data_IF_078592165825
#
_entry.id   IF_078592165825
#
_cell.length_a   1.000
_cell.length_b   1.000
_cell.length_c   1.000
_cell.angle_alpha   90.00
_cell.angle_beta   90.00
_cell.angle_gamma   90.00
#
_symmetry.space_group_name_H-M   'P 1'
#
loop_
_entity.id
_entity.type
_entity.pdbx_description
1 polymer ?
#
# COMPACT_ATOMS: atom_id res chain seq x y z
N UNK A 1 -21.17 10.99 -20.84
CA UNK A 1 -20.19 10.72 -19.55
C UNK A 1 -19.79 9.33 -19.38
N UNK A 2 -18.34 8.98 -18.87
CA UNK A 2 -17.52 7.59 -18.65
C UNK A 2 -18.15 7.47 -17.24
N UNK A 3 -18.80 6.79 -17.62
CA UNK A 3 -19.50 6.23 -16.18
C UNK A 3 -17.76 5.07 -15.56
N UNK A 4 -17.27 5.50 -14.28
CA UNK A 4 -16.13 4.81 -13.76
C UNK A 4 -17.18 3.76 -13.12
N UNK A 5 -16.98 1.95 -13.68
CA UNK A 5 -17.54 1.50 -12.53
C UNK A 5 -17.28 1.56 -10.99
N UNK A 6 -18.20 1.58 -9.87
CA UNK A 6 -18.22 1.93 -8.23
C UNK A 6 -16.68 0.33 -8.07
N UNK A 7 -16.92 -0.32 -8.54
CA UNK A 7 -15.98 -1.24 -7.90
C UNK A 7 -14.41 -1.15 -8.56
N UNK A 8 -14.33 -0.22 -9.79
CA UNK A 8 -13.10 0.31 -9.55
C UNK A 8 -12.79 1.25 -9.37
N UNK A 9 -13.60 2.44 -9.00
CA UNK A 9 -13.43 3.33 -7.69
C UNK A 9 -13.23 2.85 -6.53
N UNK A 10 -13.51 1.53 -5.60
CA UNK A 10 -13.16 0.71 -4.94
C UNK A 10 -12.01 0.48 -4.98
N UNK A 11 -11.58 -0.28 -6.16
CA UNK A 11 -10.17 -0.74 -6.07
C UNK A 11 -9.41 0.04 -5.96
N UNK A 12 -9.75 1.44 -7.33
CA UNK A 12 -8.32 2.25 -6.81
C UNK A 12 -7.98 2.95 -5.01
N UNK A 13 -8.86 3.28 -4.40
CA UNK A 13 -9.40 3.82 -3.25
C UNK A 13 -8.44 2.74 -2.40
N UNK A 14 -8.34 1.07 -2.58
CA UNK A 14 -7.53 0.35 -2.05
C UNK A 14 -6.30 0.24 -1.89
N UNK A 15 -6.17 0.36 -3.32
CA UNK A 15 -4.57 0.60 -3.74
C UNK A 15 -4.04 2.12 -2.81
N UNK A 16 -4.78 3.18 -3.04
CA UNK A 16 -4.45 4.06 -2.50
C UNK A 16 -4.19 3.96 -1.21
N UNK A 17 -4.80 3.53 -0.33
CA UNK A 17 -4.45 3.15 1.09
C UNK A 17 -3.38 2.11 1.40
N UNK A 18 -3.47 0.90 0.49
CA UNK A 18 -2.21 0.61 0.54
C UNK A 18 -0.75 1.13 0.64
N UNK A 19 -0.65 1.98 -0.45
CA UNK A 19 0.44 2.94 -1.09
C UNK A 19 1.10 3.65 0.28
N UNK A 20 -0.51 4.70 1.02
CA UNK A 20 -0.22 5.27 2.32
C UNK A 20 0.32 4.59 3.56
N UNK A 21 -0.35 3.27 4.05
CA UNK A 21 0.25 2.55 4.93
C UNK A 21 1.72 1.83 4.38
N UNK A 22 1.91 1.83 3.60
CA UNK A 22 3.63 1.85 3.43
C UNK A 22 4.35 2.72 3.58
N UNK A 23 3.80 4.13 2.85
CA UNK A 23 4.56 5.16 3.18
C UNK A 23 5.17 5.77 4.69
N UNK A 24 3.44 5.42 5.66
CA UNK A 24 4.09 5.55 6.89
C UNK A 24 4.46 4.81 7.87
N UNK A 25 5.16 3.21 6.94
CA UNK A 25 5.74 2.57 7.76
C UNK A 25 7.45 2.92 7.43
N UNK A 26 7.66 3.07 6.14
CA UNK A 26 8.68 3.64 5.78
C UNK A 26 8.83 4.82 6.63
N UNK A 27 8.00 5.56 7.04
CA UNK A 27 8.88 6.55 7.62
C UNK A 27 8.89 6.80 9.37
N UNK A 28 7.94 5.51 9.71
CA UNK A 28 8.05 5.26 11.53
C UNK A 28 9.96 4.82 11.77
N UNK A 29 10.30 4.04 10.53
CA UNK A 29 11.50 3.48 10.81
C UNK A 29 12.48 4.93 10.46
N UNK A 30 12.62 5.98 10.72
CA UNK A 30 13.33 7.30 10.77
C UNK A 30 14.48 7.36 9.45
N UNK A 31 13.46 6.84 8.07
CA UNK A 31 14.51 6.95 7.20
C UNK A 31 14.21 8.41 6.51
N UNK A 32 13.86 9.38 7.64
CA UNK A 32 14.14 10.33 6.53
C UNK A 32 15.33 11.11 5.89
N UNK A 33 16.47 10.20 6.05
CA UNK A 33 18.06 10.47 5.66
C UNK A 33 17.52 10.03 3.99
N UNK A 34 16.36 8.82 3.84
CA UNK A 34 16.56 8.22 2.43
C UNK A 34 15.72 9.62 1.76
N UNK A 35 16.31 10.52 0.89
CA UNK A 35 15.89 11.27 -0.06
C UNK A 35 15.05 10.74 -0.98
N UNK A 36 14.29 10.16 -0.79
CA UNK A 36 13.31 9.43 -1.38
C UNK A 36 12.80 9.95 -2.66
N UNK A 37 13.60 10.31 -3.67
CA UNK A 37 12.82 10.58 -5.04
C UNK A 37 12.58 8.89 -5.62
N UNK A 38 11.13 8.36 -4.50
CA UNK A 38 10.29 7.16 -4.96
C UNK A 38 9.19 7.58 -5.71
N UNK A 39 8.94 7.40 -7.24
CA UNK A 39 8.16 7.75 -8.33
C UNK A 39 7.63 6.41 -8.32
N UNK A 40 7.55 5.48 -7.95
CA UNK A 40 6.72 4.19 -8.19
C UNK A 40 6.29 3.26 -7.58
N UNK A 41 4.98 2.63 -7.30
CA UNK A 41 4.77 1.97 -5.94
C UNK A 41 5.58 0.85 -6.04
N UNK A 42 6.24 0.44 -7.02
CA UNK A 42 6.93 -0.77 -6.73
C UNK A 42 8.19 -0.56 -5.83
N UNK A 43 8.69 0.75 -5.93
CA UNK A 43 9.89 1.14 -5.51
C UNK A 43 9.42 1.31 -3.89
N UNK A 44 8.04 2.23 -3.21
CA UNK A 44 7.58 1.84 -1.92
C UNK A 44 7.60 0.36 -1.35
N UNK A 45 6.72 -0.61 -2.21
CA UNK A 45 6.91 -1.94 -1.38
C UNK A 45 8.26 -2.53 -1.60
N UNK A 46 9.16 -2.17 -2.07
CA UNK A 46 10.36 -3.03 -2.15
C UNK A 46 10.97 -2.20 -0.73
N UNK A 47 11.02 -1.07 -0.60
CA UNK A 47 11.64 -0.74 0.70
C UNK A 47 10.97 -0.99 1.37
N UNK A 48 9.78 -0.70 1.65
CA UNK A 48 9.16 -1.61 2.95
C UNK A 48 9.12 -2.83 3.49
N UNK A 49 9.22 -3.47 2.08
CA UNK A 49 9.86 -4.85 2.52
C UNK A 49 11.64 -5.36 3.18
N UNK A 50 12.53 -4.22 2.85
CA UNK A 50 13.80 -4.27 3.28
C UNK A 50 13.95 -3.66 4.58
N UNK A 51 13.44 -2.41 5.04
CA UNK A 51 13.47 -1.62 5.79
C UNK A 51 12.40 -2.04 6.82
N UNK A 52 11.17 -2.58 6.66
CA UNK A 52 10.50 -2.98 7.91
C UNK A 52 10.70 -4.43 8.24
N UNK A 53 10.67 -4.62 9.47
CA UNK A 53 11.23 -5.96 10.00
C UNK A 53 9.48 -6.58 10.06
N UNK A 54 8.63 -6.33 9.43
CA UNK A 54 7.35 -6.43 9.22
C UNK A 54 6.69 -6.81 8.51
N UNK A 55 7.12 -6.18 7.11
CA UNK A 55 7.00 -6.72 6.22
C UNK A 55 7.76 -8.21 6.01
N UNK A 56 6.88 -9.35 6.06
CA UNK A 56 7.39 -10.85 6.60
C UNK A 56 7.19 -11.14 4.92
N UNK A 57 8.17 -12.63 4.65
CA UNK A 57 7.90 -13.36 3.35
C UNK A 57 5.84 -13.36 3.01
N UNK A 58 5.28 -13.59 3.36
CA UNK A 58 4.03 -13.59 3.63
C UNK A 58 3.14 -12.21 3.18
N UNK A 59 3.67 -11.33 3.91
CA UNK A 59 3.05 -10.22 3.71
C UNK A 59 3.76 -9.21 2.50
N UNK A 60 4.84 -9.85 1.91
CA UNK A 60 5.32 -9.52 0.41
C UNK A 60 4.97 -10.28 -0.28
N UNK A 61 4.54 -11.41 -0.49
CA UNK A 61 3.55 -12.12 -1.25
C UNK A 61 2.16 -11.55 -1.35
N UNK A 62 1.74 -11.03 -0.07
CA UNK A 62 0.84 -10.22 -0.46
C UNK A 62 0.52 -8.87 -1.40
N UNK A 63 1.43 -8.47 -0.94
CA UNK A 63 1.92 -7.25 -1.61
C UNK A 63 2.14 -7.12 -3.33
N UNK A 64 2.89 -8.27 -3.35
CA UNK A 64 3.57 -8.85 -5.16
C UNK A 64 1.90 -8.74 -5.40
N UNK A 65 0.65 -9.93 -4.85
CA UNK A 65 -0.41 -9.96 -5.99
C UNK A 65 -0.74 -8.64 -5.56
N UNK A 66 -1.06 -7.28 -4.54
CA UNK A 66 -1.66 -6.83 -4.51
C UNK A 66 -1.43 -5.52 -6.04
N UNK A 67 0.17 -5.27 -5.71
CA UNK A 67 1.17 -4.54 -6.87
C UNK A 67 -0.06 -5.19 -8.47
N UNK A 68 0.41 -6.50 -8.53
CA UNK A 68 -0.72 -7.10 -10.31
C UNK A 68 -2.06 -6.26 -10.06
N UNK A 69 -2.94 -6.23 -9.05
CA UNK A 69 -3.87 -5.58 -9.19
C UNK A 69 -3.97 -4.58 -9.33
N UNK A 70 -3.41 -3.35 -8.66
CA UNK A 70 -3.05 -2.03 -9.23
C UNK A 70 -2.74 -2.00 -10.52
N UNK A 71 -1.98 -3.05 -10.86
CA UNK A 71 -1.32 -2.27 -12.64
C UNK A 71 -2.76 -2.88 -13.52
N UNK A 72 -3.45 -3.54 -12.68
CA UNK A 72 -4.85 -3.54 -13.78
C UNK A 72 -6.08 -2.26 -13.70
N UNK A 73 -6.26 -1.95 -12.32
CA UNK A 73 -6.33 -1.01 -12.30
C UNK A 73 -6.40 0.57 -12.76
N UNK A 74 -4.86 0.27 -12.55
CA UNK A 74 -4.09 1.74 -13.23
C UNK A 74 -4.65 1.47 -14.63
N UNK A 75 -4.43 0.74 -15.47
CA UNK A 75 -4.95 0.28 -16.96
C UNK A 75 -6.56 0.22 -17.50
N UNK A 76 -6.99 0.77 -16.42
CA UNK A 76 -8.78 0.83 -16.50
C UNK A 76 -9.33 -0.83 -17.38
N UNK A 77 -8.36 -1.78 -16.95
CA UNK A 77 -8.91 -3.45 -17.02
C UNK A 77 -10.13 -3.19 -15.71
N UNK A 78 -11.06 -4.80 -16.32
CA UNK A 78 -12.27 -5.00 -15.52
C UNK A 78 -11.79 -5.65 -14.43
N UNK A 79 -12.21 -4.99 -12.99
CA UNK A 79 -12.17 -5.39 -11.72
C UNK A 79 -13.18 -5.92 -11.43
N UNK A 80 -12.41 -7.52 -10.94
CA UNK A 80 -13.15 -8.81 -10.16
C UNK A 80 -13.23 -8.63 -8.77
N UNK A 81 -14.10 -9.64 -7.98
CA UNK A 81 -14.64 -9.42 -6.83
C UNK A 81 -12.94 -9.93 -6.38
N UNK A 82 -12.25 -11.05 -6.91
CA UNK A 82 -11.10 -11.57 -6.06
C UNK A 82 -10.04 -10.56 -6.31
N UNK A 83 -10.30 -9.77 -7.61
CA UNK A 83 -9.10 -8.42 -6.97
C UNK A 83 -9.00 -7.61 -5.82
N UNK A 84 -10.92 -7.21 -5.55
CA UNK A 84 -10.74 -6.51 -4.51
C UNK A 84 -10.79 -7.21 -3.02
N UNK A 85 -10.77 -8.49 -3.14
CA UNK A 85 -10.39 -9.34 -1.80
C UNK A 85 -8.57 -9.30 -1.56
N UNK A 86 -7.94 -9.40 -2.94
CA UNK A 86 -6.84 -9.33 -2.87
C UNK A 86 -5.90 -7.93 -2.48
N UNK A 87 -6.71 -6.96 -2.48
CA UNK A 87 -6.18 -5.95 -2.13
C UNK A 87 -6.81 -5.61 -0.73
N UNK A 88 -7.82 -5.97 -0.30
CA UNK A 88 -8.61 -6.25 1.14
C UNK A 88 -7.64 -7.11 2.38
N UNK A 89 -7.25 -8.23 1.40
CA UNK A 89 -6.65 -9.12 2.30
C UNK A 89 -4.74 -8.44 2.23
N UNK A 90 -4.39 -7.86 1.65
CA UNK A 90 -3.09 -7.27 1.45
C UNK A 90 -3.23 -5.96 2.64
N UNK A 91 -4.31 -4.58 2.35
CA UNK A 91 -3.86 -3.73 3.72
C UNK A 91 -4.87 -4.55 4.91
N UNK A 92 -5.72 -5.48 5.01
CA UNK A 92 -5.81 -5.72 6.72
C UNK A 92 -4.49 -6.36 7.14
N UNK A 93 -3.80 -6.83 6.14
CA UNK A 93 -2.37 -7.97 6.49
C UNK A 93 -1.16 -6.56 7.02
N UNK A 94 -1.22 -5.85 6.87
CA UNK A 94 -0.18 -4.36 6.79
C UNK A 94 -0.27 -3.96 8.39
N UNK A 95 1.01 -4.07 8.88
CA UNK A 95 1.12 -3.74 9.97
C UNK A 95 0.32 -2.07 10.40
N UNK A 96 -0.84 -1.83 11.25
CA UNK A 96 -1.45 -0.43 11.41
C UNK A 96 -0.18 0.64 12.33
N UNK A 97 0.45 1.50 11.56
CA UNK A 97 1.03 2.29 12.38
C UNK A 97 0.20 3.15 13.36
N UNK A 98 0.55 2.97 14.66
CA UNK A 98 -0.07 3.19 15.56
C UNK A 98 0.62 4.76 15.65
N UNK A 99 -0.35 5.70 15.50
CA UNK A 99 0.40 7.25 15.39
C UNK A 99 0.10 7.49 17.21
N UNK A 100 1.28 7.12 17.45
CA UNK A 100 1.72 7.17 19.17
C UNK A 100 1.59 8.60 18.84
N UNK A 101 0.22 8.97 20.47
CA UNK A 101 -0.11 10.36 20.87
C UNK A 101 1.47 11.30 21.15
N UNK A 102 2.31 12.32 20.73
CA UNK A 102 2.77 13.37 20.46
C UNK A 102 2.51 13.89 22.14
N UNK A 103 3.02 12.87 22.71
CA UNK A 103 3.51 13.39 24.55
C UNK A 103 4.44 14.68 23.94
N UNK A 104 3.53 15.57 24.06
CA UNK A 104 4.39 17.22 24.65
C UNK A 104 4.48 17.13 25.83
N UNK A 105 5.87 16.69 25.88
CA UNK A 105 6.61 17.36 27.79
C UNK A 105 6.85 18.55 27.24
N UNK A 106 6.21 19.79 28.25
CA UNK A 106 6.22 21.37 28.24
C UNK A 106 5.65 22.05 29.13
#
# INVERSE_FOLDING_TARGET
MYQVPERQLHAYQLCYEIEMQLRELIHTFDISSLKLKYKTYKDVIYIASKVTKVVTGENANKLIRANTVRERVSRMMTVTEEDIFILEDCRNSLPKVSKGKQSHAG
#
